data_IF_486320454263
#
_entry.id   IF_486320454263
#
_cell.length_a   1.000
_cell.length_b   1.000
_cell.length_c   1.000
_cell.angle_alpha   90.00
_cell.angle_beta   90.00
_cell.angle_gamma   90.00
#
_symmetry.space_group_name_H-M   'P 1'
#
loop_
_entity.id
_entity.type
_entity.pdbx_description
1 polymer ?
#
# COMPACT_ATOMS: atom_id res chain seq x y z
N UNK A 1 0.44 4.83 14.45
CA UNK A 1 0.19 4.36 12.96
C UNK A 1 -0.94 3.55 13.31
N UNK A 2 -2.55 4.02 12.31
CA UNK A 2 -3.73 2.95 12.40
C UNK A 2 -3.62 1.75 11.41
N UNK A 3 -2.40 2.04 10.41
CA UNK A 3 -2.45 0.69 9.53
C UNK A 3 -1.17 0.24 9.78
N UNK A 4 -0.89 -1.21 8.79
CA UNK A 4 0.52 -1.63 8.44
C UNK A 4 0.08 -2.25 6.93
N UNK A 5 1.11 -1.73 5.90
CA UNK A 5 1.36 -1.57 4.89
C UNK A 5 2.32 -2.76 4.44
N UNK A 6 2.30 -4.02 3.18
CA UNK A 6 2.92 -4.76 3.24
C UNK A 6 3.17 -4.60 1.75
N UNK A 7 4.46 -4.61 1.16
CA UNK A 7 4.36 -4.42 -0.45
C UNK A 7 5.14 -5.50 -0.45
N UNK A 8 4.44 -6.83 -1.20
CA UNK A 8 5.17 -8.16 -2.06
C UNK A 8 5.52 -7.70 -3.51
N UNK A 9 7.01 -7.17 -3.67
CA UNK A 9 7.55 -7.16 -4.69
C UNK A 9 6.84 -8.90 -5.86
N UNK A 10 6.99 -8.67 -7.11
CA UNK A 10 6.84 -9.92 -7.64
C UNK A 10 7.99 -10.21 -8.40
N UNK A 11 9.24 -9.79 -8.27
CA UNK A 11 10.56 -10.37 -8.09
C UNK A 11 10.78 -11.51 -7.05
N UNK A 12 11.93 -11.70 -6.99
CA UNK A 12 12.53 -13.04 -5.72
C UNK A 12 12.86 -11.86 -4.48
N UNK A 13 12.59 -10.73 -4.25
CA UNK A 13 12.79 -10.12 -3.11
C UNK A 13 11.90 -9.69 -1.46
N UNK A 14 12.20 -10.28 -0.66
CA UNK A 14 11.41 -10.49 0.23
C UNK A 14 10.61 -9.46 0.82
N UNK A 15 8.89 -9.74 0.97
CA UNK A 15 8.04 -8.74 1.03
C UNK A 15 8.14 -7.58 2.46
N UNK A 16 8.06 -6.41 2.59
CA UNK A 16 8.35 -5.76 3.49
C UNK A 16 7.72 -4.91 3.93
N UNK A 17 7.09 -5.22 5.33
CA UNK A 17 6.09 -4.52 5.84
C UNK A 17 6.59 -3.15 6.68
N UNK A 18 5.93 -2.25 6.26
CA UNK A 18 6.25 -0.88 7.11
C UNK A 18 4.67 -0.08 7.63
N UNK A 19 5.33 0.76 8.69
CA UNK A 19 3.56 1.58 9.09
C UNK A 19 3.10 2.41 8.02
N UNK A 20 1.73 2.42 8.01
CA UNK A 20 0.86 3.40 7.34
C UNK A 20 0.12 4.37 8.42
N UNK A 21 0.53 5.75 7.85
CA UNK A 21 -0.02 6.51 8.87
C UNK A 21 -1.23 7.06 8.89
N UNK A 22 -1.51 6.96 7.57
CA UNK A 22 -3.02 7.50 7.00
C UNK A 22 -3.30 6.99 5.87
N UNK A 23 -4.35 7.05 5.33
CA UNK A 23 -4.93 6.80 3.40
C UNK A 23 -5.11 8.20 3.25
N UNK A 24 -3.76 8.81 2.64
CA UNK A 24 -4.08 9.93 2.45
C UNK A 24 -2.56 9.49 0.95
N UNK A 25 -2.16 10.92 0.25
CA UNK A 25 -1.25 10.61 -0.96
C UNK A 25 0.15 10.53 -0.32
N UNK A 26 0.22 11.35 0.46
CA UNK A 26 1.24 11.93 1.13
C UNK A 26 1.52 10.69 1.82
N UNK A 27 1.19 10.14 2.83
CA UNK A 27 1.04 9.00 3.63
C UNK A 27 1.47 7.50 2.79
N UNK A 28 0.85 7.33 1.77
CA UNK A 28 1.07 6.28 0.63
C UNK A 28 2.52 6.07 0.24
N UNK A 29 2.76 7.47 -0.07
CA UNK A 29 4.27 7.91 -0.76
C UNK A 29 5.21 7.48 0.38
N UNK A 30 5.60 8.11 1.23
CA UNK A 30 5.78 8.19 2.37
C UNK A 30 6.14 6.48 2.59
N UNK A 31 5.18 5.44 2.78
CA UNK A 31 5.02 4.37 3.48
C UNK A 31 5.29 3.86 2.44
N UNK A 32 5.31 4.06 0.84
CA UNK A 32 6.11 3.12 -0.27
C UNK A 32 7.51 3.40 -0.83
N UNK A 33 8.07 4.59 0.14
CA UNK A 33 9.85 4.56 -0.03
C UNK A 33 9.97 4.03 0.98
N UNK A 34 9.76 3.84 2.43
CA UNK A 34 10.48 3.09 3.36
C UNK A 34 10.06 1.41 3.05
N UNK A 35 8.82 1.53 2.12
CA UNK A 35 9.23 -0.01 1.86
C UNK A 35 9.73 -0.62 -0.05
N UNK A 36 11.14 0.55 0.20
CA UNK A 36 11.73 0.11 -1.16
C UNK A 36 10.70 -0.18 -2.68
N UNK A 37 9.71 0.33 -2.50
CA UNK A 37 9.20 0.74 -4.08
C UNK A 37 9.95 1.65 -4.81
N UNK A 38 9.32 1.12 -6.43
CA UNK A 38 10.09 2.45 -7.19
C UNK A 38 9.48 3.22 -7.17
N UNK A 39 9.70 4.31 -7.33
CA UNK A 39 9.22 5.63 -7.65
C UNK A 39 8.32 6.05 -9.32
N UNK A 40 8.90 5.07 -10.02
CA UNK A 40 8.43 5.26 -11.39
C UNK A 40 6.91 4.78 -11.28
N UNK A 41 6.31 3.96 -9.89
CA UNK A 41 5.14 3.43 -10.20
C UNK A 41 3.76 4.81 -9.50
N UNK A 42 4.54 5.85 -8.47
CA UNK A 42 3.96 7.12 -7.87
C UNK A 42 3.46 7.98 -8.94
N UNK A 43 2.96 7.59 -9.80
CA UNK A 43 2.17 8.66 -10.52
C UNK A 43 0.48 8.69 -10.20
N UNK A 44 -0.08 10.59 -10.21
CA UNK A 44 -1.08 10.89 -9.47
C UNK A 44 -2.44 9.95 -9.88
N UNK A 45 -2.73 9.08 -10.99
CA UNK A 45 -3.48 8.37 -10.73
C UNK A 45 -3.65 7.14 -10.58
N UNK A 46 -1.71 6.76 -10.43
CA UNK A 46 -1.97 5.33 -9.87
C UNK A 46 -2.60 5.72 -8.20
N UNK A 47 -1.86 6.45 -7.89
CA UNK A 47 -1.69 6.87 -6.31
C UNK A 47 -3.74 7.51 -5.96
N UNK A 48 -4.23 8.19 -7.02
CA UNK A 48 -5.54 8.02 -6.23
C UNK A 48 -6.43 6.85 -7.16
N UNK A 49 -5.92 5.89 -7.56
CA UNK A 49 -7.20 4.78 -7.76
C UNK A 49 -6.19 3.71 -6.75
N UNK A 50 -5.54 3.85 -6.11
CA UNK A 50 -5.02 2.91 -5.14
C UNK A 50 -5.43 3.65 -4.01
N UNK A 51 -5.52 4.64 -3.30
CA UNK A 51 -6.37 4.89 -2.49
C UNK A 51 -7.90 4.55 -2.04
N UNK A 52 -8.58 5.17 -3.62
CA UNK A 52 -10.03 4.55 -3.50
C UNK A 52 -10.31 2.87 -3.36
N UNK A 53 -9.27 2.31 -4.30
CA UNK A 53 -9.42 0.67 -3.81
C UNK A 53 -8.89 0.55 -2.12
N UNK A 54 -8.18 0.75 -1.38
CA UNK A 54 -7.91 0.84 -0.11
C UNK A 54 -9.26 1.22 0.54
N UNK A 55 -9.59 2.32 0.87
CA UNK A 55 -10.74 2.69 1.27
C UNK A 55 -11.74 2.30 1.54
N UNK A 56 -11.98 1.79 -0.38
CA UNK A 56 -13.20 0.89 -0.33
C UNK A 56 -13.31 -0.49 0.37
N UNK A 57 -11.85 -1.21 0.65
CA UNK A 57 -11.66 -2.57 0.93
C UNK A 57 -11.70 -2.48 2.25
N UNK A 58 -10.83 -1.39 2.89
CA UNK A 58 -11.07 -1.50 4.61
C UNK A 58 -12.52 -1.13 5.34
N UNK A 59 -13.32 -0.77 4.18
CA UNK A 59 -14.46 0.01 4.73
C UNK A 59 -15.10 -1.55 5.39
N UNK A 60 -14.89 -2.26 4.15
CA UNK A 60 -15.94 -3.49 3.79
C UNK A 60 -15.67 -5.10 4.21
N UNK A 61 -14.39 -4.63 4.33
CA UNK A 61 -13.81 -6.22 4.22
C UNK A 61 -13.00 -6.34 5.70
N UNK A 62 -12.32 -4.98 6.40
CA UNK A 62 -11.41 -4.77 7.33
C UNK A 62 -10.19 -5.47 7.06
N UNK A 63 -9.53 -5.35 6.22
CA UNK A 63 -8.29 -5.50 5.21
C UNK A 63 -8.46 -4.62 3.71
N UNK A 64 -7.60 -4.66 3.31
CA UNK A 64 -7.30 -4.04 1.76
C UNK A 64 -6.02 -5.00 0.47
N UNK A 65 -6.55 -5.87 -0.13
CA UNK A 65 -5.21 -6.12 -0.85
C UNK A 65 -5.51 -5.35 -2.70
N UNK A 66 -4.58 -4.59 -2.70
CA UNK A 66 -4.63 -4.49 -4.20
C UNK A 66 -3.21 -4.58 -5.15
N UNK A 67 -3.72 -5.68 -6.11
CA UNK A 67 -2.50 -5.73 -7.53
C UNK A 67 -1.86 -4.69 -8.27
N UNK A 68 -0.75 -4.67 -7.97
CA UNK A 68 -0.03 -2.98 -8.97
C UNK A 68 0.44 -3.61 -10.20
N UNK A 69 -0.42 -4.30 -11.02
CA UNK A 69 0.31 -4.61 -12.68
C UNK A 69 1.14 -6.07 -12.22
N UNK A 70 2.45 -6.27 -13.26
CA UNK A 70 3.11 -7.15 -12.99
C UNK A 70 4.42 -6.91 -11.77
N UNK A 71 4.09 -5.53 -11.28
CA UNK A 71 5.45 -5.10 -9.76
C UNK A 71 5.20 -5.94 -8.51
N UNK A 72 3.61 -6.16 -8.58
CA UNK A 72 3.55 -6.48 -6.95
C UNK A 72 2.21 -6.29 -6.27
N UNK A 73 2.40 -6.80 -5.44
CA UNK A 73 0.61 -6.22 -4.39
C UNK A 73 1.14 -5.89 -3.00
N UNK A 74 -0.28 -4.74 -2.86
CA UNK A 74 -0.35 -4.38 -1.72
C UNK A 74 -0.60 -4.31 -0.99
N UNK A 75 -0.88 -5.31 0.59
CA UNK A 75 -1.96 -5.73 1.70
C UNK A 75 -2.20 -4.59 2.51
N UNK A 76 -2.55 -4.10 3.13
CA UNK A 76 -2.95 -3.06 3.86
C UNK A 76 -3.99 -3.72 4.96
N UNK A 77 -3.40 -3.31 6.01
CA UNK A 77 -4.35 -3.65 7.52
C UNK A 77 -4.32 -3.04 8.90
N UNK A 78 -5.86 -2.94 9.37
CA UNK A 78 -5.48 -2.46 10.45
C UNK A 78 -4.76 -2.58 11.65
N UNK A 79 -3.91 -1.37 11.85
CA UNK A 79 -3.22 -2.14 13.44
C UNK A 79 -3.91 -2.52 14.32
N UNK A 80 -3.60 -3.94 14.78
CA UNK A 80 -4.29 -4.40 15.89
C UNK A 80 -3.51 -3.65 17.44
N UNK A 81 -4.07 -3.14 18.05
CA UNK A 81 -4.18 -2.34 18.93
C UNK A 81 -3.91 -3.17 20.32
#
# INVERSE_FOLDING_TARGET
MPYMMTWTPASDDDAVTVPLRDLTPDALCDAAANADMDYSLFTDTFIYRTLYALCYQLLHNGDAEVTIGEFGSLLVVPRVL
#
